data_IF_911212362724
#
_entry.id   IF_911212362724
#
_cell.length_a   1.000
_cell.length_b   1.000
_cell.length_c   1.000
_cell.angle_alpha   90.00
_cell.angle_beta   90.00
_cell.angle_gamma   90.00
#
_symmetry.space_group_name_H-M   'P 1'
#
loop_
_entity.id
_entity.type
_entity.pdbx_description
1 polymer ?
#
# COMPACT_ATOMS: atom_id res chain seq x y z
N UNK A 1 -32.69 18.89 2.60
CA UNK A 1 -31.90 19.16 4.02
C UNK A 1 -30.70 17.85 3.40
N UNK A 2 -30.17 17.69 3.57
CA UNK A 2 -28.28 17.18 3.23
C UNK A 2 -28.27 16.88 4.79
N UNK A 3 -28.14 17.94 5.73
CA UNK A 3 -27.55 17.99 6.90
C UNK A 3 -28.29 17.40 7.95
N UNK A 4 -30.03 17.80 8.09
CA UNK A 4 -30.94 17.73 8.44
C UNK A 4 -32.03 16.75 8.10
N UNK A 5 -32.02 15.83 9.45
CA UNK A 5 -32.96 14.55 9.16
C UNK A 5 -32.57 13.45 9.41
N UNK A 6 -33.58 12.13 9.17
CA UNK A 6 -33.68 10.66 9.17
C UNK A 6 -32.81 10.76 7.52
N UNK A 7 -31.56 10.32 7.45
CA UNK A 7 -30.81 9.97 5.93
C UNK A 7 -31.46 8.38 5.84
N UNK A 8 -32.09 7.84 5.07
CA UNK A 8 -32.36 6.88 4.44
C UNK A 8 -31.28 7.15 2.67
N UNK A 9 -30.29 7.14 3.22
CA UNK A 9 -29.94 7.22 1.85
C UNK A 9 -29.79 5.93 0.78
N UNK A 10 -30.39 6.45 -0.11
CA UNK A 10 -30.68 5.01 -1.16
C UNK A 10 -28.94 5.85 -2.21
N UNK A 11 -28.71 4.58 -1.51
CA UNK A 11 -26.81 4.12 -1.83
C UNK A 11 -26.46 3.52 -3.12
N UNK A 12 -25.96 3.85 -4.31
CA UNK A 12 -26.01 3.54 -5.81
C UNK A 12 -25.77 1.70 -5.66
N UNK A 13 -24.84 1.43 -4.44
CA UNK A 13 -24.81 0.08 -4.01
C UNK A 13 -24.60 -0.27 -2.71
N UNK A 14 -24.14 -1.85 -2.40
CA UNK A 14 -24.34 -2.08 -0.71
C UNK A 14 -22.98 -1.61 -0.12
N UNK A 15 -21.73 -0.82 -1.06
CA UNK A 15 -20.59 -1.27 -0.75
C UNK A 15 -20.03 0.38 -0.10
N UNK A 16 -21.36 1.27 -0.26
CA UNK A 16 -21.17 2.59 0.51
C UNK A 16 -21.62 2.90 1.58
N UNK A 17 -20.38 3.34 2.47
CA UNK A 17 -21.11 4.02 4.09
C UNK A 17 -21.21 4.99 4.07
N UNK A 18 -21.72 6.06 4.91
CA UNK A 18 -21.68 7.69 5.06
C UNK A 18 -21.31 8.08 6.54
N UNK A 19 -20.55 8.87 6.60
CA UNK A 19 -20.49 9.71 7.98
C UNK A 19 -20.80 11.26 7.83
N UNK A 20 -21.33 11.30 8.99
CA UNK A 20 -21.82 13.19 9.26
C UNK A 20 -20.37 13.66 9.80
N UNK A 21 -19.45 14.71 9.49
CA UNK A 21 -18.13 15.29 10.33
C UNK A 21 -18.77 17.02 10.64
N UNK A 22 -19.14 17.21 11.50
CA UNK A 22 -18.70 18.54 12.64
C UNK A 22 -18.03 18.97 13.24
N UNK A 23 -16.78 19.80 13.06
CA UNK A 23 -16.19 20.11 13.48
C UNK A 23 -16.25 21.98 13.68
N UNK A 24 -16.02 22.21 14.85
CA UNK A 24 -16.45 23.54 15.13
C UNK A 24 -17.34 24.09 13.92
N UNK A 25 -17.65 25.24 12.72
CA UNK A 25 -18.59 25.63 11.96
C UNK A 25 -18.52 24.91 11.14
N UNK A 26 -17.48 24.01 10.57
CA UNK A 26 -17.47 23.31 9.64
C UNK A 26 -18.23 22.02 9.76
N UNK A 27 -18.91 21.58 8.77
CA UNK A 27 -20.11 20.51 8.64
C UNK A 27 -19.66 20.17 7.23
N UNK A 28 -19.67 18.63 7.06
CA UNK A 28 -19.40 17.71 6.06
C UNK A 28 -20.37 16.52 5.93
N UNK A 29 -20.80 15.79 4.57
CA UNK A 29 -20.80 14.49 5.00
C UNK A 29 -19.70 13.80 3.81
N UNK A 30 -19.49 12.72 4.04
CA UNK A 30 -18.26 11.93 3.90
C UNK A 30 -18.98 10.62 3.44
N UNK A 31 -19.02 9.98 1.92
CA UNK A 31 -19.09 8.59 1.28
C UNK A 31 -17.75 8.11 1.52
N UNK A 32 -17.78 6.79 1.78
CA UNK A 32 -16.57 6.14 1.66
C UNK A 32 -16.83 4.56 0.65
N UNK A 33 -16.57 4.32 -0.01
CA UNK A 33 -16.43 3.16 -0.80
C UNK A 33 -15.96 2.57 0.13
N UNK A 34 -16.49 0.81 0.81
CA UNK A 34 -15.70 0.12 2.28
C UNK A 34 -15.57 -1.21 0.94
N UNK A 35 -14.07 -1.45 0.99
CA UNK A 35 -13.85 -2.44 0.74
C UNK A 35 -13.34 -3.82 1.51
N UNK A 36 -13.32 -5.00 2.06
CA UNK A 36 -13.08 -6.16 2.48
C UNK A 36 -11.85 -6.69 1.84
N UNK A 37 -10.54 -6.28 2.16
CA UNK A 37 -9.19 -7.14 1.44
C UNK A 37 -8.81 -8.11 2.75
N UNK A 38 -8.93 -9.38 2.24
CA UNK A 38 -8.04 -10.41 3.12
C UNK A 38 -6.40 -9.93 2.66
N UNK A 39 -5.99 -9.73 4.13
CA UNK A 39 -4.33 -9.53 4.38
C UNK A 39 -3.78 -11.02 4.47
N UNK A 40 -2.80 -11.74 3.44
CA UNK A 40 -2.51 -12.35 3.62
C UNK A 40 -1.50 -12.67 5.03
N UNK A 41 -2.02 -13.59 5.89
CA UNK A 41 -1.53 -13.93 7.17
C UNK A 41 -0.20 -14.24 7.01
N UNK A 42 1.50 -13.86 7.99
CA UNK A 42 2.26 -14.10 7.74
C UNK A 42 2.41 -15.45 8.76
N UNK A 43 1.44 -16.51 8.54
CA UNK A 43 0.72 -17.84 9.41
C UNK A 43 1.24 -19.37 8.44
N UNK A 44 1.37 -18.74 7.07
CA UNK A 44 1.92 -20.02 6.19
C UNK A 44 3.45 -20.65 6.68
N UNK A 45 3.65 -20.82 7.99
CA UNK A 45 5.05 -21.22 8.30
C UNK A 45 5.18 -22.53 7.41
N UNK A 46 5.90 -22.66 6.36
CA UNK A 46 6.10 -24.24 5.54
C UNK A 46 7.61 -24.90 6.33
N UNK A 47 7.16 -25.04 8.19
CA UNK A 47 8.15 -25.68 8.70
C UNK A 47 8.34 -27.05 8.02
N UNK A 48 9.71 -27.21 7.74
CA UNK A 48 9.94 -28.61 6.87
C UNK A 48 9.57 -29.21 7.88
N UNK A 49 8.47 -30.11 7.81
CA UNK A 49 8.67 -31.09 8.77
C UNK A 49 9.49 -32.55 8.68
N UNK A 50 9.94 -32.70 9.69
CA UNK A 50 11.14 -33.49 9.42
C UNK A 50 10.40 -35.20 10.05
N UNK A 51 10.51 -35.78 9.04
CA UNK A 51 9.56 -37.16 9.55
C UNK A 51 10.34 -38.01 10.46
N UNK A 52 9.50 -37.84 11.17
CA UNK A 52 9.79 -38.67 12.62
C UNK A 52 8.52 -39.86 12.42
N UNK A 53 8.95 -41.37 12.43
CA UNK A 53 8.25 -42.22 12.30
C UNK A 53 7.60 -42.83 14.15
N UNK A 54 6.75 -42.44 14.42
CA UNK A 54 6.11 -42.73 15.74
C UNK A 54 4.86 -41.98 16.26
N UNK A 55 4.41 -40.87 16.02
CA UNK A 55 3.66 -40.18 16.85
C UNK A 55 1.74 -40.26 16.13
N UNK A 56 1.48 -40.96 17.52
CA UNK A 56 -0.17 -41.14 16.96
C UNK A 56 -0.75 -39.74 16.81
N UNK A 57 -1.85 -39.52 15.29
CA UNK A 57 -2.29 -38.71 14.55
C UNK A 57 -3.20 -37.87 15.96
N UNK A 58 -2.85 -36.57 16.20
CA UNK A 58 -3.65 -35.57 16.98
C UNK A 58 -4.37 -34.76 15.42
N UNK A 59 -5.78 -35.21 15.15
CA UNK A 59 -6.56 -33.95 15.06
C UNK A 59 -6.67 -33.08 15.22
N UNK A 60 -6.17 -31.84 14.77
CA UNK A 60 -6.01 -30.59 15.62
C UNK A 60 -6.45 -29.94 14.33
N UNK A 61 -7.70 -29.56 14.11
CA UNK A 61 -8.69 -28.73 13.33
C UNK A 61 -8.00 -26.97 13.78
N UNK A 62 -7.14 -26.52 12.92
CA UNK A 62 -6.52 -25.66 12.95
C UNK A 62 -7.20 -24.32 11.98
N UNK A 63 -8.86 -23.52 12.75
CA UNK A 63 -9.05 -22.87 12.66
C UNK A 63 -8.33 -21.38 12.03
N UNK A 64 -7.71 -21.49 10.65
CA UNK A 64 -7.01 -20.15 9.86
C UNK A 64 -7.48 -19.64 10.11
N UNK A 65 -7.06 -18.53 10.71
CA UNK A 65 -7.19 -17.09 11.47
C UNK A 65 -7.03 -16.21 10.24
N UNK A 66 -8.01 -15.95 9.43
CA UNK A 66 -7.78 -15.09 8.09
C UNK A 66 -7.96 -13.32 8.85
N UNK A 67 -6.92 -12.49 9.24
CA UNK A 67 -7.22 -11.40 9.27
C UNK A 67 -7.74 -10.47 7.82
N UNK A 68 -8.42 -9.57 8.01
CA UNK A 68 -9.49 -8.72 6.77
C UNK A 68 -9.24 -7.52 7.61
N UNK A 69 -8.68 -6.69 7.07
CA UNK A 69 -8.83 -5.66 6.63
C UNK A 69 -10.18 -4.39 5.89
N UNK A 70 -10.62 -3.38 6.39
CA UNK A 70 -11.56 -2.65 5.84
C UNK A 70 -10.96 -1.24 5.08
N UNK A 71 -11.03 -1.67 3.58
CA UNK A 71 -10.16 -0.03 2.86
C UNK A 71 -10.99 0.81 2.08
N UNK A 72 -10.76 2.11 2.18
CA UNK A 72 -11.19 2.95 1.24
C UNK A 72 -11.13 3.88 0.84
N UNK A 73 -11.17 2.45 -1.02
CA UNK A 73 -10.61 3.33 -2.14
C UNK A 73 -11.27 4.82 -2.58
N UNK A 74 -12.12 4.61 -2.29
CA UNK A 74 -12.99 6.10 -2.91
C UNK A 74 -13.55 6.74 -1.53
N UNK A 75 -13.18 8.50 -1.76
CA UNK A 75 -14.05 8.86 -0.42
C UNK A 75 -14.79 10.02 -1.19
N UNK A 76 -16.02 10.25 -0.63
CA UNK A 76 -16.42 11.63 -1.59
C UNK A 76 -17.10 12.42 -0.37
N UNK A 77 -16.66 13.49 -0.02
CA UNK A 77 -16.37 14.38 0.99
C UNK A 77 -17.62 15.76 0.35
N UNK A 78 -18.75 16.09 0.77
CA UNK A 78 -19.48 17.59 0.45
C UNK A 78 -19.58 17.83 1.56
N UNK A 79 -18.62 19.24 1.27
CA UNK A 79 -18.72 20.38 2.56
C UNK A 79 -20.55 21.03 2.68
N UNK A 80 -20.50 21.99 3.89
CA UNK A 80 -21.70 22.90 4.10
C UNK A 80 -21.76 24.21 2.56
N UNK A 81 -20.94 24.18 1.82
CA UNK A 81 -20.93 24.93 0.45
C UNK A 81 -21.00 24.13 -0.27
N UNK A 82 -21.72 22.81 -0.35
CA UNK A 82 -21.48 22.34 -1.46
C UNK A 82 -20.59 21.76 -2.37
N UNK A 83 -19.29 22.35 -1.74
CA UNK A 83 -18.13 21.96 -1.96
C UNK A 83 -17.45 20.47 -2.57
N UNK A 84 -17.28 20.02 -3.60
CA UNK A 84 -16.91 18.24 -3.79
C UNK A 84 -15.42 18.18 -3.18
N UNK A 85 -15.04 17.38 -2.84
CA UNK A 85 -13.72 16.96 -2.30
C UNK A 85 -13.46 14.81 -2.78
N UNK A 86 -13.00 14.71 -3.63
CA UNK A 86 -12.94 13.13 -4.10
C UNK A 86 -11.69 12.71 -3.73
N UNK A 87 -11.47 11.88 -2.80
CA UNK A 87 -9.83 10.98 -2.68
C UNK A 87 -10.25 9.70 -2.98
N UNK A 88 -9.11 9.37 -4.11
CA UNK A 88 -9.00 8.24 -4.66
C UNK A 88 -7.75 7.60 -4.22
N UNK A 89 -7.57 6.06 -3.67
CA UNK A 89 -6.76 5.83 -3.14
C UNK A 89 -5.84 7.03 -2.44
N UNK A 90 -6.38 7.41 -1.17
CA UNK A 90 -5.48 8.31 -0.50
C UNK A 90 -5.18 8.97 -1.17
N UNK A 91 -4.80 9.91 -1.86
CA UNK A 91 -4.97 11.22 -2.87
C UNK A 91 -6.15 11.66 -3.61
N UNK A 92 -6.26 13.01 -3.06
CA UNK A 92 -6.70 13.99 -3.22
C UNK A 92 -7.13 14.03 -5.08
N UNK A 93 -8.55 14.27 -5.71
CA UNK A 93 -8.13 14.43 -7.03
C UNK A 93 -9.02 15.85 -7.33
N UNK A 94 -8.64 16.57 -8.00
CA UNK A 94 -9.42 17.75 -9.02
C UNK A 94 -10.41 17.09 -9.46
N UNK A 95 -11.56 17.83 -9.55
CA UNK A 95 -12.69 18.19 -9.41
C UNK A 95 -13.08 17.95 -11.31
N UNK A 96 -12.20 18.33 -11.61
CA UNK A 96 -11.81 18.67 -13.39
C UNK A 96 -11.44 16.86 -13.52
N UNK A 97 -11.05 16.22 -13.17
CA UNK A 97 -10.52 14.86 -13.57
C UNK A 97 -11.51 14.02 -13.39
N UNK A 98 -12.54 14.14 -12.49
CA UNK A 98 -13.59 13.27 -11.99
C UNK A 98 -14.67 13.80 -13.68
N UNK A 99 -14.83 14.65 -14.28
CA UNK A 99 -15.21 14.92 -15.42
C UNK A 99 -16.90 14.87 -15.00
N UNK A 100 -17.57 15.20 -13.72
CA UNK A 100 -18.56 15.71 -13.22
C UNK A 100 -18.99 17.30 -13.10
N UNK A 101 -20.10 17.41 -13.93
CA UNK A 101 -20.43 18.80 -14.28
C UNK A 101 -21.29 19.42 -13.61
N UNK A 102 -22.40 18.43 -13.23
CA UNK A 102 -23.54 18.86 -12.46
C UNK A 102 -23.33 19.81 -11.26
N UNK A 103 -24.32 20.77 -10.91
CA UNK A 103 -24.19 20.95 -9.61
C UNK A 103 -24.84 19.91 -8.42
N UNK A 104 -24.48 19.85 -7.19
CA UNK A 104 -24.66 18.94 -5.95
C UNK A 104 -26.34 20.12 -5.50
N UNK A 105 -27.15 19.33 -5.73
CA UNK A 105 -28.43 20.68 -4.85
C UNK A 105 -29.71 19.56 -4.40
N UNK A 106 -29.55 18.30 -4.90
CA UNK A 106 -30.47 17.16 -4.42
C UNK A 106 -29.67 16.04 -4.52
N UNK A 107 -30.19 15.36 -3.23
CA UNK A 107 -29.88 13.60 -3.20
C UNK A 107 -29.81 13.05 -4.18
N UNK A 108 -30.92 12.71 -5.26
CA UNK A 108 -30.04 12.41 -6.48
C UNK A 108 -29.09 12.97 -7.31
N UNK A 109 -28.39 14.26 -7.43
CA UNK A 109 -27.24 14.57 -7.61
C UNK A 109 -25.80 13.54 -7.04
N UNK A 110 -25.98 13.77 -5.49
CA UNK A 110 -25.23 13.21 -5.08
C UNK A 110 -25.07 11.54 -5.49
N UNK A 111 -26.22 10.85 -5.54
CA UNK A 111 -26.55 9.56 -5.56
C UNK A 111 -25.86 9.26 -7.38
N UNK A 112 -25.82 10.18 -8.26
CA UNK A 112 -25.31 10.05 -9.61
C UNK A 112 -24.22 10.34 -9.69
N UNK A 113 -23.31 11.36 -8.78
CA UNK A 113 -22.12 11.49 -8.78
C UNK A 113 -21.46 10.41 -7.88
N UNK A 114 -22.02 9.55 -7.13
CA UNK A 114 -21.38 8.28 -6.36
C UNK A 114 -21.42 7.63 -7.57
N UNK A 115 -22.36 7.12 -8.31
CA UNK A 115 -22.46 6.27 -9.44
C UNK A 115 -21.28 6.31 -10.11
N UNK A 116 -20.82 7.83 -10.80
CA UNK A 116 -19.92 8.20 -11.45
C UNK A 116 -18.38 7.84 -11.01
N UNK A 117 -18.55 8.17 -9.39
CA UNK A 117 -16.81 7.91 -8.96
C UNK A 117 -16.89 6.27 -8.96
N UNK A 118 -18.12 5.50 -8.70
CA UNK A 118 -17.57 4.03 -9.11
C UNK A 118 -17.37 3.65 -9.97
N UNK A 119 -17.45 4.24 -11.00
CA UNK A 119 -17.63 3.74 -12.67
C UNK A 119 -15.85 4.41 -12.77
N UNK A 120 -15.21 5.51 -12.54
CA UNK A 120 -13.54 5.62 -12.20
C UNK A 120 -12.87 4.24 -12.31
N UNK A 121 -12.30 4.58 -13.19
CA UNK A 121 -11.01 3.01 -13.38
C UNK A 121 -9.78 3.35 -12.77
N UNK A 122 -9.76 2.97 -11.82
CA UNK A 122 -8.40 3.14 -10.57
C UNK A 122 -7.56 1.97 -11.21
N UNK A 123 -5.96 2.37 -11.17
CA UNK A 123 -4.95 1.76 -11.56
C UNK A 123 -4.74 0.70 -9.84
N UNK A 124 -4.63 -0.72 -10.37
CA UNK A 124 -4.81 -1.63 -9.50
C UNK A 124 -3.57 -2.16 -8.63
N UNK A 125 -2.53 -1.01 -8.94
CA UNK A 125 -1.02 -1.04 -8.32
C UNK A 125 -0.71 -2.14 -9.37
N UNK A 126 1.06 -2.39 -8.85
CA UNK A 126 1.96 -3.08 -9.29
C UNK A 126 1.86 -4.56 -8.56
N UNK A 127 2.89 -4.65 -8.31
CA UNK A 127 2.97 -6.19 -7.53
C UNK A 127 2.55 -6.38 -6.49
N UNK A 128 2.56 -7.35 -5.90
CA UNK A 128 2.14 -7.90 -4.57
C UNK A 128 3.16 -7.78 -3.58
N UNK A 129 3.48 -7.04 -2.56
CA UNK A 129 4.79 -7.27 -1.24
C UNK A 129 5.09 -8.98 -1.01
N UNK A 130 3.78 -9.50 -1.24
CA UNK A 130 4.57 -10.75 -1.22
C UNK A 130 5.48 -11.37 -2.08
N UNK A 131 4.85 -10.68 -3.18
CA UNK A 131 5.83 -11.08 -4.58
C UNK A 131 7.60 -10.68 -4.14
N UNK A 132 7.85 -9.83 -3.31
CA UNK A 132 9.36 -8.40 -3.26
C UNK A 132 9.11 -8.54 -2.35
N UNK A 133 9.09 -9.47 -1.24
CA UNK A 133 9.81 -9.21 0.39
C UNK A 133 11.05 -8.81 0.56
N UNK A 134 10.75 -7.49 1.47
CA UNK A 134 12.11 -7.03 2.20
C UNK A 134 12.47 -6.03 1.21
N UNK A 135 12.14 -5.28 -0.08
CA UNK A 135 12.28 -4.45 -0.89
C UNK A 135 12.26 -3.01 -0.39
N UNK A 136 13.13 -1.95 -0.70
CA UNK A 136 12.43 -0.45 -0.09
C UNK A 136 13.18 -0.13 -1.43
N UNK A 137 11.92 0.11 -2.29
CA UNK A 137 12.56 1.15 -3.54
C UNK A 137 12.17 2.52 -3.64
N UNK A 138 12.75 3.62 -3.63
CA UNK A 138 12.73 4.97 -3.57
C UNK A 138 11.61 5.30 -4.64
N UNK A 139 11.08 4.29 -5.27
CA UNK A 139 10.44 5.05 -6.44
C UNK A 139 8.85 4.58 -6.36
N UNK A 140 8.59 3.53 -4.96
CA UNK A 140 7.68 3.39 -4.81
C UNK A 140 6.78 3.12 -3.49
N UNK A 141 5.79 3.29 -3.21
CA UNK A 141 5.45 2.52 -1.88
C UNK A 141 4.32 1.59 -1.64
N UNK A 142 4.18 0.99 -0.52
CA UNK A 142 2.84 -0.15 -0.09
C UNK A 142 1.47 0.91 -0.71
N UNK A 143 0.14 0.18 -0.79
CA UNK A 143 -0.86 1.08 -0.68
C UNK A 143 -1.80 0.21 0.18
N UNK A 144 -2.78 0.59 0.13
CA UNK A 144 -3.78 -0.12 1.13
C UNK A 144 -4.43 -1.62 0.76
N UNK A 145 -3.86 -1.94 -0.22
CA UNK A 145 -4.12 -3.19 -1.02
C UNK A 145 -2.73 -4.28 -0.76
N UNK A 146 -1.27 -4.14 -0.06
CA UNK A 146 -0.80 -4.43 -0.09
C UNK A 146 -0.25 -4.32 -1.16
N UNK A 147 0.02 -3.56 -2.50
CA UNK A 147 0.42 -3.41 -3.24
C UNK A 147 1.47 -2.50 -3.73
N UNK A 148 2.74 -2.76 -4.35
CA UNK A 148 3.45 -2.14 -4.57
C UNK A 148 2.81 -0.94 -5.55
N UNK A 149 3.00 0.51 -5.29
CA UNK A 149 2.38 1.63 -6.29
C UNK A 149 3.79 2.35 -6.72
N UNK A 150 3.77 3.11 -7.79
CA UNK A 150 4.84 4.32 -7.86
C UNK A 150 4.50 5.20 -7.79
N UNK A 151 5.58 6.03 -7.05
CA UNK A 151 5.29 7.02 -6.66
C UNK A 151 4.19 8.54 -7.60
N UNK A 152 4.85 8.43 -9.05
CA UNK A 152 4.06 8.80 -9.77
C UNK A 152 2.76 8.16 -10.75
N UNK A 153 2.27 6.89 -10.18
CA UNK A 153 1.12 6.15 -10.56
C UNK A 153 -0.43 7.08 -10.74
N UNK A 154 -0.50 7.20 -11.98
CA UNK A 154 -1.26 8.01 -12.45
C UNK A 154 -2.60 6.94 -11.77
N UNK A 155 -3.60 7.24 -10.77
CA UNK A 155 -4.47 6.73 -10.32
C UNK A 155 -5.64 6.74 -10.75
N UNK A 156 -6.17 7.84 -11.82
CA UNK A 156 -7.54 7.38 -12.44
C UNK A 156 -6.52 7.10 -14.29
N UNK A 157 -6.79 6.27 -14.74
CA UNK A 157 -6.52 5.32 -15.68
C UNK A 157 -7.91 5.79 -16.78
N UNK A 158 -7.17 6.32 -18.32
CA UNK A 158 -7.78 6.69 -18.82
C UNK A 158 -7.85 5.75 -20.54
N UNK A 159 -7.12 4.81 -20.12
CA UNK A 159 -7.47 3.29 -20.91
C UNK A 159 -7.65 2.25 -20.56
N UNK A 160 -8.03 0.92 -21.63
CA UNK A 160 -8.12 -0.28 -21.01
C UNK A 160 -7.82 -0.75 -19.99
N UNK A 161 -6.28 -0.86 -20.23
CA UNK A 161 -5.66 -1.02 -19.63
C UNK A 161 -5.66 -1.36 -17.73
N UNK A 162 -5.77 -2.24 -17.11
CA UNK A 162 -5.82 -2.30 -15.23
C UNK A 162 -4.66 -1.85 -14.31
N UNK A 163 -3.69 -1.67 -15.17
CA UNK A 163 -2.29 -0.70 -14.32
C UNK A 163 -1.86 0.32 -15.22
N UNK A 164 -1.26 1.33 -14.57
CA UNK A 164 -0.84 2.34 -15.50
C UNK A 164 0.76 1.69 -16.11
N UNK A 165 1.33 2.14 -16.77
CA UNK A 165 2.35 2.33 -17.31
C UNK A 165 3.51 2.00 -16.64
N UNK A 166 3.56 3.31 -15.72
CA UNK A 166 4.86 3.57 -14.49
C UNK A 166 4.60 1.84 -13.38
N UNK A 167 3.54 1.55 -12.83
CA UNK A 167 3.41 0.35 -11.85
C UNK A 167 3.79 -0.71 -12.41
N UNK A 168 3.28 -1.28 -14.21
CA UNK A 168 3.84 -2.51 -14.55
C UNK A 168 5.02 -2.70 -14.78
N UNK A 169 5.90 -1.42 -14.89
CA UNK A 169 7.24 -1.22 -14.90
C UNK A 169 8.32 -1.42 -13.73
N UNK A 170 7.00 -1.63 -12.52
CA UNK A 170 7.28 -1.92 -10.98
C UNK A 170 7.96 -3.03 -10.52
N UNK A 171 7.70 -4.06 -11.57
CA UNK A 171 8.22 -5.72 -11.34
C UNK A 171 9.40 -5.58 -11.71
N UNK A 172 10.09 -5.47 -12.72
CA UNK A 172 11.02 -4.99 -13.23
C UNK A 172 12.57 -4.27 -12.26
N UNK A 173 12.14 -3.18 -11.57
CA UNK A 173 12.75 -2.37 -11.19
C UNK A 173 12.63 -3.16 -9.25
N UNK A 174 11.72 -3.82 -8.95
CA UNK A 174 11.66 -4.41 -7.42
C UNK A 174 12.38 -6.00 -7.91
N UNK A 175 12.36 -6.47 -9.04
CA UNK A 175 13.24 -7.91 -9.39
C UNK A 175 14.95 -7.34 -9.18
N UNK A 176 15.28 -6.49 -10.10
CA UNK A 176 16.51 -5.69 -10.04
C UNK A 176 17.02 -5.62 -8.28
N UNK A 177 16.61 -4.42 -7.76
CA UNK A 177 16.28 -4.50 -6.19
C UNK A 177 16.29 -5.42 -5.31
N UNK A 178 15.62 -6.36 -5.49
CA UNK A 178 15.79 -7.96 -4.63
C UNK A 178 16.93 -8.48 -4.79
N UNK A 179 17.86 -8.53 -6.34
CA UNK A 179 18.69 -9.26 -7.11
C UNK A 179 20.08 -8.76 -5.92
N UNK A 180 19.88 -7.39 -6.01
CA UNK A 180 21.05 -6.73 -5.74
C UNK A 180 21.22 -6.89 -4.29
N UNK A 181 20.25 -6.85 -3.11
CA UNK A 181 19.83 -7.38 -1.70
C UNK A 181 20.63 -8.28 -1.45
N UNK A 182 20.29 -9.56 -2.26
CA UNK A 182 21.21 -10.92 -1.91
C UNK A 182 22.36 -11.11 -2.18
N UNK A 183 22.54 -10.31 -3.44
CA UNK A 183 24.17 -10.25 -3.73
C UNK A 183 25.39 -9.56 -2.68
N UNK A 184 24.55 -7.94 -2.05
CA UNK A 184 25.24 -7.59 -1.39
C UNK A 184 25.14 -8.03 -0.23
N UNK A 185 23.92 -8.81 0.53
CA UNK A 185 24.07 -9.81 1.53
C UNK A 185 25.29 -11.14 1.81
N UNK A 186 25.07 -11.80 0.26
CA UNK A 186 26.49 -12.49 -0.21
C UNK A 186 27.94 -11.90 0.46
N UNK A 187 27.97 -10.93 -0.26
CA UNK A 187 29.08 -9.86 0.02
C UNK A 187 29.62 -9.27 1.02
N UNK A 188 28.54 -9.01 2.11
CA UNK A 188 28.60 -8.52 3.28
C UNK A 188 28.92 -9.80 4.18
N UNK A 189 28.61 -11.15 4.30
CA UNK A 189 28.89 -12.53 4.71
C UNK A 189 30.28 -12.82 4.44
N UNK A 190 30.76 -12.34 3.19
CA UNK A 190 32.37 -12.94 2.64
C UNK A 190 32.89 -11.77 3.39
N UNK A 191 32.42 -10.52 3.28
CA UNK A 191 33.58 -9.24 3.92
C UNK A 191 33.76 -9.67 5.45
N UNK A 192 32.83 -9.92 6.17
CA UNK A 192 32.77 -10.79 7.49
C UNK A 192 33.96 -11.40 8.20
N UNK A 193 34.51 -13.00 7.24
CA UNK A 193 35.32 -13.26 7.60
C UNK A 193 36.75 -12.20 7.12
N UNK A 194 36.54 -11.56 6.03
CA UNK A 194 38.07 -10.90 5.92
C UNK A 194 38.09 -9.91 6.67
N UNK A 195 38.02 -10.05 8.52
CA UNK A 195 38.94 -9.55 9.17
C UNK A 195 39.90 -9.49 8.93
N UNK A 196 40.75 -8.65 7.98
CA UNK A 196 42.46 -8.32 8.01
C UNK A 196 42.87 -8.38 9.49
N UNK A 197 43.83 -9.30 10.23
CA UNK A 197 44.31 -9.20 11.14
C UNK A 197 44.93 -7.83 11.55
N UNK A 198 44.51 -6.61 11.72
CA UNK A 198 44.69 -5.34 12.16
C UNK A 198 45.84 -5.53 13.37
N UNK A 199 45.92 -6.41 13.60
CA UNK A 199 46.85 -6.81 15.14
C UNK A 199 48.50 -6.43 14.45
N UNK A 200 49.20 -6.65 13.07
CA UNK A 200 50.56 -6.59 12.64
C UNK A 200 50.83 -5.17 12.25
N UNK A 201 50.08 -4.15 12.52
CA UNK A 201 50.59 -3.07 11.95
C UNK A 201 51.57 -1.99 13.12
N UNK A 202 51.46 -2.39 14.86
CA UNK A 202 51.53 -1.59 15.35
C UNK A 202 53.34 -1.48 15.76
N UNK A 203 53.66 -2.75 15.31
CA UNK A 203 55.08 -2.88 15.18
C UNK A 203 56.47 -2.83 14.32
N UNK A 204 55.65 -2.35 12.79
CA UNK A 204 55.85 -1.66 11.76
C UNK A 204 56.09 -0.38 11.58
N UNK A 205 54.51 0.07 12.08
CA UNK A 205 54.66 1.61 12.72
C UNK A 205 55.78 1.88 13.51
N UNK A 206 55.74 1.35 14.96
CA UNK A 206 56.55 1.51 15.83
C UNK A 206 58.38 1.69 15.26
N UNK A 207 58.48 0.72 14.35
CA UNK A 207 59.91 0.52 13.91
C UNK A 207 60.36 1.77 12.83
N UNK A 208 59.35 1.81 12.47
CA UNK A 208 59.44 3.32 10.96
C UNK A 208 59.64 4.74 12.07
N UNK A 209 59.09 4.47 13.29
CA UNK A 209 59.17 5.62 14.35
C UNK A 209 60.46 6.23 14.57
N UNK A 210 61.08 4.70 15.24
CA UNK A 210 62.33 4.72 15.43
C UNK A 210 63.66 4.77 14.62
N UNK A 211 63.61 4.72 13.65
CA UNK A 211 64.38 4.65 12.24
C UNK A 211 64.63 6.30 11.24
N UNK A 212 63.20 7.18 11.73
CA UNK A 212 63.02 8.62 11.80
C UNK A 212 63.58 9.30 12.97
N UNK A 213 64.23 8.91 13.87
CA UNK A 213 64.54 9.89 14.96
C UNK A 213 66.60 9.93 14.76
N UNK A 214 66.93 9.46 14.20
CA UNK A 214 68.49 9.90 13.28
C UNK A 214 68.70 10.48 12.18
#
# INVERSE_FOLDING_TARGET
>A
MLFDGPLEPCLPSKTWGFHRIEFGQSKSVVFSQLKCVKIAGEGASNSPHVDHPGATASCSSGVASFASSLVAPRIVEIDASMNIRTVLLGKAVLTEKIQHSGPISTVENVRDLLKHVEEIRLCAGGPSTLEYPDVEPKSAFVDMYDKWRHNSCQVILNTDSSVCQKCTSLSDTLRIHQKRKLENKRKGKAQGLRTLPWKQNKDKIAALRRANML
#
